data_IF_670640655623
#
_entry.id   IF_670640655623
#
_cell.length_a   1.000
_cell.length_b   1.000
_cell.length_c   1.000
_cell.angle_alpha   90.00
_cell.angle_beta   90.00
_cell.angle_gamma   90.00
#
_symmetry.space_group_name_H-M   'P 1'
#
loop_
_entity.id
_entity.type
_entity.pdbx_description
1 polymer ?
#
# COMPACT_ATOMS: atom_id res chain seq x y z
N UNK A 1 -17.63 -23.97 34.50
CA UNK A 1 -16.25 -23.13 34.91
C UNK A 1 -16.45 -22.63 33.28
N UNK A 2 -15.77 -21.30 33.57
CA UNK A 2 -15.20 -20.47 32.27
C UNK A 2 -13.83 -21.34 31.81
N UNK A 3 -13.59 -21.65 30.08
CA UNK A 3 -12.55 -21.90 29.05
C UNK A 3 -11.60 -21.41 29.70
N UNK A 4 -9.95 -21.75 30.09
CA UNK A 4 -9.03 -20.86 29.79
C UNK A 4 -8.67 -20.47 28.84
N UNK A 5 -8.53 -18.64 28.68
CA UNK A 5 -8.05 -17.96 27.10
C UNK A 5 -6.74 -18.70 26.88
N UNK A 6 -6.63 -18.74 25.77
CA UNK A 6 -5.85 -18.75 25.22
C UNK A 6 -4.12 -18.25 24.93
N UNK A 7 -2.93 -17.70 25.46
CA UNK A 7 -1.96 -16.60 25.51
C UNK A 7 -1.56 -16.80 24.04
N UNK A 8 -1.95 -15.22 23.87
CA UNK A 8 -1.37 -15.35 22.02
C UNK A 8 -0.04 -13.99 22.81
N UNK A 9 0.82 -14.57 21.35
CA UNK A 9 2.18 -13.77 21.20
C UNK A 9 1.84 -12.35 20.72
N UNK A 10 2.76 -11.05 21.08
CA UNK A 10 2.74 -9.90 20.49
C UNK A 10 4.34 -9.48 19.56
N UNK A 11 4.22 -9.11 19.09
CA UNK A 11 5.10 -8.23 18.27
C UNK A 11 4.87 -6.70 17.77
N UNK A 12 6.43 -6.20 17.71
CA UNK A 12 6.02 -4.86 17.44
C UNK A 12 6.74 -4.43 15.62
N UNK A 13 6.34 -3.84 15.21
CA UNK A 13 6.66 -3.00 13.42
C UNK A 13 6.66 -1.91 13.27
N UNK A 14 7.39 -1.15 13.01
CA UNK A 14 7.50 -0.01 12.12
C UNK A 14 7.04 0.27 11.50
N UNK A 15 5.89 1.27 11.15
CA UNK A 15 5.08 1.87 9.86
C UNK A 15 6.17 2.36 9.03
N UNK A 16 6.27 2.25 7.56
CA UNK A 16 6.67 2.25 6.46
C UNK A 16 6.64 4.07 6.77
N UNK A 17 5.18 4.62 7.04
CA UNK A 17 4.90 5.64 6.14
C UNK A 17 5.17 7.06 7.54
N UNK A 18 5.58 6.53 8.73
CA UNK A 18 5.34 7.40 9.62
C UNK A 18 7.04 6.77 10.96
N UNK A 19 7.29 5.98 10.15
CA UNK A 19 8.33 5.54 11.56
C UNK A 19 8.01 5.16 12.79
N UNK A 20 6.17 5.45 13.05
CA UNK A 20 6.20 4.67 14.49
C UNK A 20 6.10 3.26 14.52
N UNK A 21 6.35 2.65 15.87
CA UNK A 21 5.94 1.64 15.75
C UNK A 21 4.58 1.00 16.27
N UNK A 22 4.30 0.36 16.11
CA UNK A 22 2.78 -0.48 16.19
C UNK A 22 2.90 -1.76 17.05
N UNK A 23 2.16 -2.30 17.57
CA UNK A 23 2.10 -3.55 18.53
C UNK A 23 0.48 -4.31 17.81
N UNK A 24 1.29 -5.52 17.49
CA UNK A 24 0.24 -6.38 16.55
C UNK A 24 0.48 -7.51 17.61
N UNK A 25 -0.93 -8.44 17.12
CA UNK A 25 -0.93 -9.68 17.16
C UNK A 25 -1.02 -10.64 15.58
N UNK A 26 -0.48 -12.13 15.92
CA UNK A 26 -1.17 -13.06 14.64
C UNK A 26 -2.51 -13.03 14.95
N UNK A 27 -2.91 -13.15 13.79
CA UNK A 27 -4.71 -14.00 13.30
C UNK A 27 -5.22 -15.03 14.21
N UNK A 28 -5.95 -15.01 14.94
CA UNK A 28 -6.81 -16.26 15.16
C UNK A 28 -7.86 -17.20 14.02
N UNK A 29 -8.06 -18.34 14.30
CA UNK A 29 -8.83 -19.20 13.48
C UNK A 29 -10.03 -18.21 12.93
N UNK A 30 -10.93 -17.05 13.86
CA UNK A 30 -11.99 -16.83 13.35
C UNK A 30 -11.60 -15.78 12.21
N UNK A 31 -9.94 -14.95 12.59
CA UNK A 31 -9.82 -14.44 11.65
C UNK A 31 -9.22 -14.54 10.36
N UNK A 32 -9.03 -15.51 10.17
CA UNK A 32 -8.73 -17.07 9.39
C UNK A 32 -9.66 -17.32 8.53
N UNK A 33 -10.81 -17.41 9.28
CA UNK A 33 -11.93 -17.79 8.79
C UNK A 33 -12.47 -16.21 8.22
N UNK A 34 -12.58 -15.70 8.40
CA UNK A 34 -12.79 -14.58 7.50
C UNK A 34 -12.44 -14.24 6.09
N UNK A 35 -11.06 -14.00 6.06
CA UNK A 35 -10.70 -14.20 4.87
C UNK A 35 -10.92 -15.52 4.25
N UNK A 36 -10.94 -16.72 4.58
CA UNK A 36 -10.98 -17.99 3.20
C UNK A 36 -12.78 -17.61 3.29
N UNK A 37 -13.36 -16.92 3.84
CA UNK A 37 -14.70 -16.63 3.33
C UNK A 37 -14.80 -15.72 2.40
N UNK A 38 -14.12 -14.62 2.81
CA UNK A 38 -13.81 -13.80 1.76
C UNK A 38 -12.94 -13.82 0.37
N UNK A 39 -12.12 -14.69 0.65
CA UNK A 39 -11.35 -15.15 -0.84
C UNK A 39 -12.24 -16.11 -1.45
N UNK A 40 -12.89 -17.14 -0.95
CA UNK A 40 -14.07 -18.06 -1.47
C UNK A 40 -15.23 -17.08 -2.45
N UNK A 41 -15.48 -16.03 -2.06
CA UNK A 41 -16.55 -15.22 -2.79
C UNK A 41 -15.76 -14.67 -3.72
N UNK A 42 -14.52 -14.75 -4.14
CA UNK A 42 -14.13 -13.74 -5.38
C UNK A 42 -14.07 -12.63 -5.57
N UNK A 43 -14.67 -11.70 -4.46
CA UNK A 43 -15.26 -10.15 -4.71
C UNK A 43 -14.04 -9.50 -3.91
N UNK A 44 -13.30 -8.89 -5.08
CA UNK A 44 -11.95 -8.03 -4.47
C UNK A 44 -12.42 -7.19 -2.95
N UNK A 45 -13.78 -6.05 -3.20
CA UNK A 45 -14.41 -5.75 -2.26
C UNK A 45 -14.57 -6.44 -0.79
N UNK A 46 -15.38 -7.81 -0.48
CA UNK A 46 -15.31 -8.16 -0.01
C UNK A 46 -13.87 -9.18 1.02
N UNK A 47 -13.17 -9.42 -0.05
CA UNK A 47 -11.34 -9.29 0.43
C UNK A 47 -10.92 -8.27 1.38
N UNK A 48 -10.96 -6.77 0.63
CA UNK A 48 -10.23 -6.07 0.99
C UNK A 48 -11.37 -5.66 2.62
N UNK A 49 -12.51 -5.80 2.41
CA UNK A 49 -13.18 -5.44 3.79
C UNK A 49 -12.46 -6.26 4.77
N UNK A 50 -12.52 -7.43 4.83
CA UNK A 50 -12.05 -9.02 5.64
C UNK A 50 -10.69 -8.50 5.86
N UNK A 51 -9.50 -7.92 4.98
CA UNK A 51 -8.47 -7.84 5.16
C UNK A 51 -8.51 -6.25 6.56
N UNK A 52 -9.09 -5.17 6.45
CA UNK A 52 -9.23 -4.28 7.27
C UNK A 52 -9.58 -4.64 8.58
N UNK A 53 -10.73 -5.20 8.64
CA UNK A 53 -11.20 -5.88 9.82
C UNK A 53 -10.05 -6.85 10.48
N UNK A 54 -9.41 -7.83 9.55
CA UNK A 54 -8.23 -8.15 10.29
C UNK A 54 -7.38 -7.58 10.76
N UNK A 55 -7.09 -6.80 10.36
CA UNK A 55 -6.13 -5.41 10.60
C UNK A 55 -6.46 -5.00 11.98
N UNK A 56 -7.45 -4.19 12.07
CA UNK A 56 -8.34 -3.85 13.41
C UNK A 56 -8.35 -4.43 14.44
N UNK A 57 -8.38 -6.33 13.93
CA UNK A 57 -8.71 -6.53 15.58
C UNK A 57 -7.29 -6.68 15.81
N UNK A 58 -6.20 -6.99 15.11
CA UNK A 58 -4.80 -7.10 15.48
C UNK A 58 -3.92 -6.56 15.78
N UNK A 59 -4.13 -4.81 15.27
CA UNK A 59 -3.59 -3.97 15.78
C UNK A 59 -3.96 -3.36 17.14
N UNK A 60 -2.86 -3.50 18.14
CA UNK A 60 -3.05 -3.40 19.75
C UNK A 60 -2.58 -1.93 20.10
N UNK A 61 -2.22 -1.01 19.39
CA UNK A 61 -1.53 -0.05 19.65
C UNK A 61 -2.62 1.10 19.41
N UNK A 62 -3.24 1.74 20.61
CA UNK A 62 -4.27 2.71 20.59
C UNK A 62 -4.02 3.86 19.71
N UNK A 63 -4.97 4.36 19.41
CA UNK A 63 -4.98 5.76 18.54
C UNK A 63 -4.39 5.37 17.17
N UNK A 64 -4.43 4.08 16.22
CA UNK A 64 -4.17 3.90 15.16
C UNK A 64 -5.58 3.68 14.45
N UNK A 65 -6.19 4.40 13.25
CA UNK A 65 -6.96 4.35 13.01
C UNK A 65 -6.71 3.46 11.14
N UNK A 66 -6.96 2.27 11.26
CA UNK A 66 -6.76 1.37 10.18
C UNK A 66 -7.55 1.86 8.79
N UNK A 67 -8.40 2.46 8.51
CA UNK A 67 -8.85 3.60 7.46
C UNK A 67 -8.14 4.51 7.15
N UNK A 68 -7.32 5.46 8.09
CA UNK A 68 -5.94 6.62 7.64
C UNK A 68 -4.83 6.17 6.96
N UNK A 69 -4.57 4.85 7.37
CA UNK A 69 -3.11 4.50 7.03
C UNK A 69 -3.02 4.30 5.03
N UNK A 70 -1.71 4.84 5.00
CA UNK A 70 -1.57 3.99 3.07
C UNK A 70 -1.94 2.77 3.36
N UNK A 71 -2.07 2.71 1.77
CA UNK A 71 -2.16 1.74 1.18
C UNK A 71 -0.79 0.34 1.46
N UNK A 72 0.37 0.89 1.44
CA UNK A 72 1.79 0.05 1.56
C UNK A 72 1.84 -0.40 3.35
N UNK A 73 1.39 0.65 3.58
CA UNK A 73 1.13 0.46 5.48
C UNK A 73 0.82 -0.86 5.62
N UNK A 74 -0.38 -0.71 5.26
CA UNK A 74 -1.61 -1.95 5.54
C UNK A 74 -1.40 -3.21 4.93
N UNK A 75 -1.05 -3.13 3.61
CA UNK A 75 -0.07 -4.47 2.54
C UNK A 75 1.00 -4.74 3.96
N UNK A 76 2.24 -3.65 4.34
CA UNK A 76 3.19 -4.40 4.75
C UNK A 76 2.79 -5.02 6.55
N UNK A 77 2.29 -4.28 7.41
CA UNK A 77 1.08 -4.57 8.40
C UNK A 77 0.95 -6.17 8.22
N UNK A 78 -0.41 -6.56 7.18
CA UNK A 78 -0.96 -7.23 6.86
C UNK A 78 0.33 -8.62 6.94
N UNK A 79 1.20 -8.79 5.62
CA UNK A 79 1.81 -9.45 5.50
C UNK A 79 2.84 -9.92 6.77
N UNK A 80 3.33 -9.20 7.45
CA UNK A 80 3.54 -9.20 8.50
C UNK A 80 3.24 -9.99 9.83
N UNK A 81 2.08 -9.60 9.76
CA UNK A 81 0.76 -10.33 10.69
C UNK A 81 0.32 -11.97 10.32
N UNK A 82 0.68 -12.23 8.98
CA UNK A 82 0.60 -13.16 8.14
C UNK A 82 1.64 -14.18 8.48
N UNK A 83 2.54 -13.72 8.47
CA UNK A 83 4.02 -14.40 8.40
C UNK A 83 3.97 -14.81 9.84
N UNK A 84 3.74 -14.08 10.92
CA UNK A 84 3.15 -14.64 12.47
C UNK A 84 2.31 -15.72 12.43
N UNK A 85 1.66 -15.54 11.62
CA UNK A 85 -0.07 -16.42 12.04
C UNK A 85 0.19 -17.75 11.14
N UNK A 86 0.76 -18.24 9.78
CA UNK A 86 0.49 -19.39 9.16
C UNK A 86 1.43 -19.76 8.73
N UNK A 87 3.00 -18.79 8.96
CA UNK A 87 4.40 -19.46 8.94
C UNK A 87 4.65 -18.24 7.77
N UNK A 88 6.30 -17.74 7.59
CA UNK A 88 6.53 -16.41 6.61
C UNK A 88 6.89 -17.05 5.57
N UNK A 89 7.29 -18.52 4.84
CA UNK A 89 7.41 -19.20 3.87
C UNK A 89 6.43 -19.68 2.66
N UNK A 90 6.47 -19.02 1.60
CA UNK A 90 5.08 -18.94 0.55
C UNK A 90 5.64 -19.77 -0.91
N UNK A 91 4.93 -20.99 -0.62
CA UNK A 91 5.16 -21.68 -2.02
C UNK A 91 4.46 -20.93 -3.41
N UNK A 92 5.29 -20.74 -4.49
CA UNK A 92 4.82 -20.17 -5.62
C UNK A 92 5.53 -20.44 -6.92
N UNK A 93 4.33 -20.26 -8.12
CA UNK A 93 4.43 -21.09 -9.52
C UNK A 93 4.89 -19.72 -10.64
N UNK A 94 6.06 -19.48 -11.06
CA UNK A 94 6.46 -18.34 -11.68
C UNK A 94 6.32 -19.66 -13.20
N UNK A 95 5.79 -18.70 -14.56
CA UNK A 95 6.61 -18.86 -15.62
C UNK A 95 7.39 -18.29 -16.50
N UNK A 96 8.51 -19.07 -16.81
CA UNK A 96 10.10 -18.38 -17.53
C UNK A 96 9.10 -17.22 -18.46
N UNK A 97 9.88 -16.25 -18.40
CA UNK A 97 9.66 -14.85 -19.85
C UNK A 97 10.38 -15.53 -20.53
N UNK A 98 11.28 -16.15 -21.02
CA UNK A 98 12.45 -16.31 -22.15
C UNK A 98 11.32 -17.60 -23.08
N UNK A 99 10.56 -18.70 -22.95
CA UNK A 99 9.99 -19.68 -23.13
C UNK A 99 8.73 -19.52 -23.08
N UNK A 100 8.28 -18.79 -22.08
CA UNK A 100 6.73 -19.11 -21.72
C UNK A 100 5.89 -19.87 -21.53
N UNK A 101 6.70 -20.75 -21.28
CA UNK A 101 5.87 -22.60 -21.16
C UNK A 101 6.73 -22.98 -19.43
N UNK A 102 7.59 -23.04 -19.16
CA UNK A 102 8.43 -23.22 -17.96
C UNK A 102 7.80 -22.87 -16.70
N UNK A 103 7.84 -24.10 -15.91
CA UNK A 103 7.14 -23.23 -14.67
C UNK A 103 8.64 -23.69 -13.94
N UNK A 104 8.57 -22.42 -13.36
CA UNK A 104 9.63 -21.85 -12.14
C UNK A 104 9.51 -21.82 -10.97
N UNK A 105 9.23 -22.89 -9.53
CA UNK A 105 9.01 -22.91 -8.31
C UNK A 105 9.97 -22.13 -8.06
N UNK A 106 9.42 -20.99 -7.02
CA UNK A 106 9.69 -20.33 -5.40
C UNK A 106 9.45 -20.15 -4.61
N UNK A 107 10.19 -20.29 -3.62
CA UNK A 107 9.71 -19.99 -1.80
C UNK A 107 9.82 -18.74 -1.63
N UNK A 108 9.28 -17.49 -1.45
CA UNK A 108 9.02 -16.46 -1.00
C UNK A 108 8.93 -16.11 0.29
N UNK A 109 10.29 -15.88 1.23
CA UNK A 109 10.50 -15.52 2.90
C UNK A 109 9.62 -14.50 2.77
N UNK A 110 8.32 -14.08 3.71
CA UNK A 110 7.78 -12.95 3.71
C UNK A 110 8.61 -12.01 4.54
N UNK A 111 9.42 -12.18 5.60
CA UNK A 111 10.10 -11.53 6.50
C UNK A 111 11.08 -10.60 5.23
N UNK A 112 12.01 -11.28 3.74
CA UNK A 112 12.56 -10.64 3.04
C UNK A 112 11.83 -9.10 2.42
N UNK A 113 10.46 -9.73 2.16
CA UNK A 113 9.60 -8.43 1.92
C UNK A 113 9.67 -6.95 2.23
N UNK A 114 9.93 -6.05 1.60
CA UNK A 114 10.20 -5.05 2.26
C UNK A 114 9.22 -3.89 1.57
N UNK A 115 9.23 -2.51 2.11
CA UNK A 115 8.09 -1.60 1.83
C UNK A 115 9.71 -0.62 1.50
N UNK A 116 9.58 -0.38 -0.06
CA UNK A 116 10.59 0.38 -0.62
C UNK A 116 10.25 1.70 -1.27
N UNK A 117 11.07 2.80 -0.19
CA UNK A 117 10.97 3.86 -0.99
C UNK A 117 11.78 4.08 -1.73
N UNK A 118 11.40 4.78 -3.11
CA UNK A 118 12.16 5.23 -3.79
C UNK A 118 13.09 6.36 -3.62
N UNK A 119 14.50 6.63 -3.86
CA UNK A 119 15.36 7.39 -3.68
C UNK A 119 14.93 9.11 -4.37
N UNK A 120 14.69 9.90 -3.44
CA UNK A 120 14.53 11.09 -3.63
C UNK A 120 12.72 11.47 -3.39
N UNK A 121 11.77 10.53 -2.93
CA UNK A 121 10.65 10.44 -3.00
C UNK A 121 10.30 11.41 -1.91
N UNK A 122 9.67 12.42 -1.72
CA UNK A 122 9.60 13.32 -0.45
C UNK A 122 8.03 13.55 -0.59
N UNK A 123 7.12 14.19 0.40
CA UNK A 123 5.92 14.23 0.84
C UNK A 123 5.98 15.94 -0.23
N UNK A 124 7.22 16.41 -0.12
CA UNK A 124 6.87 17.86 -0.69
C UNK A 124 6.99 18.11 -1.39
N UNK A 125 6.46 18.39 -2.50
CA UNK A 125 6.27 18.64 -4.09
C UNK A 125 6.72 20.82 -4.10
N UNK A 126 7.70 20.45 -4.82
CA UNK A 126 7.98 21.69 -4.59
C UNK A 126 7.93 22.29 -6.52
N UNK A 127 7.04 23.66 -6.29
CA UNK A 127 6.41 24.18 -8.13
C UNK A 127 8.00 25.40 -8.21
N UNK A 128 8.63 25.53 -7.17
CA UNK A 128 9.51 26.85 -6.83
C UNK A 128 10.67 26.70 -5.82
N UNK A 129 11.49 27.51 -5.43
CA UNK A 129 11.84 27.34 -4.40
C UNK A 129 11.12 28.00 -3.01
N UNK A 130 10.01 28.81 -3.02
CA UNK A 130 9.04 28.93 -2.28
C UNK A 130 7.52 28.34 -2.57
N UNK A 131 7.15 27.61 -3.60
CA UNK A 131 5.63 27.93 -3.30
C UNK A 131 5.85 25.73 -4.05
N UNK A 132 4.45 25.88 -3.88
CA UNK A 132 4.59 24.13 -3.89
C UNK A 132 3.31 23.53 -2.93
N UNK A 133 3.15 22.00 -2.63
CA UNK A 133 2.34 21.18 -2.13
C UNK A 133 3.05 20.66 -0.95
N UNK A 134 2.37 20.46 -0.20
CA UNK A 134 2.70 18.79 0.90
C UNK A 134 1.33 18.14 0.30
N UNK A 135 1.84 17.11 0.23
CA UNK A 135 0.97 15.56 -0.28
C UNK A 135 0.79 15.11 1.22
N UNK A 136 -0.12 13.91 1.14
CA UNK A 136 -0.03 13.24 1.65
C UNK A 136 -0.54 11.68 1.20
N UNK A 137 -0.39 10.35 1.51
CA UNK A 137 -0.38 9.19 0.98
C UNK A 137 -1.94 9.27 1.12
N UNK A 138 -2.75 8.92 -0.28
CA UNK A 138 -3.89 8.47 -0.28
C UNK A 138 -4.25 6.89 0.74
N UNK A 139 -5.19 7.20 1.92
CA UNK A 139 -5.89 6.09 2.18
C UNK A 139 -6.39 5.07 1.71
N UNK A 140 -6.88 4.31 2.48
CA UNK A 140 -7.13 2.43 2.03
C UNK A 140 -9.03 3.17 1.27
N UNK A 141 -9.07 3.58 2.17
CA UNK A 141 -11.23 4.35 1.59
C UNK A 141 -11.17 5.06 0.65
N UNK A 142 -9.86 6.28 0.48
CA UNK A 142 -9.16 6.85 -1.11
C UNK A 142 -9.00 5.79 -2.03
N UNK A 143 -8.04 5.06 -1.83
CA UNK A 143 -7.67 3.85 -2.91
C UNK A 143 -9.07 3.01 -3.35
N UNK A 144 -9.90 2.71 -2.49
CA UNK A 144 -11.26 1.69 -2.72
C UNK A 144 -11.75 2.44 -3.94
N UNK A 145 -12.23 3.90 -3.36
CA UNK A 145 -13.17 5.00 -3.86
C UNK A 145 -12.56 5.52 -5.46
N UNK A 146 -11.39 5.38 -5.48
CA UNK A 146 -10.42 5.83 -6.59
C UNK A 146 -9.86 4.84 -7.24
N UNK A 147 -10.21 4.87 -8.70
CA UNK A 147 -9.65 4.04 -9.28
C UNK A 147 -8.22 4.60 -9.77
N UNK A 148 -7.52 5.15 -8.75
CA UNK A 148 -6.21 5.55 -9.85
C UNK A 148 -5.28 4.87 -11.02
N UNK A 149 -5.44 3.42 -10.41
CA UNK A 149 -4.69 2.42 -11.41
C UNK A 149 -5.75 2.17 -12.73
N UNK A 150 -6.99 2.46 -13.12
CA UNK A 150 -7.93 2.18 -14.00
C UNK A 150 -7.32 2.70 -15.32
N UNK A 151 -7.20 2.04 -15.94
CA UNK A 151 -7.60 2.79 -17.92
C UNK A 151 -7.90 3.64 -17.95
N UNK A 152 -9.06 3.86 -17.24
CA UNK A 152 -10.87 4.56 -18.11
C UNK A 152 -10.80 5.81 -17.15
N UNK A 153 -10.27 6.22 -16.21
CA UNK A 153 -10.53 7.67 -15.10
C UNK A 153 -10.61 8.47 -16.37
N UNK A 154 -12.04 9.47 -15.73
CA UNK A 154 -11.97 10.84 -16.19
C UNK A 154 -11.21 12.15 -15.93
N UNK A 155 -10.64 12.69 -16.26
CA UNK A 155 -10.21 13.69 -15.42
C UNK A 155 -10.51 14.60 -14.43
N UNK A 156 -11.92 14.51 -13.95
CA UNK A 156 -12.41 14.83 -12.83
C UNK A 156 -11.94 13.91 -12.00
N UNK A 157 -12.21 12.60 -12.33
CA UNK A 157 -12.00 11.64 -10.93
C UNK A 157 -10.62 11.83 -10.91
N UNK A 158 -9.56 12.19 -11.41
CA UNK A 158 -7.62 12.14 -11.73
C UNK A 158 -7.90 13.74 -10.45
N UNK A 159 -8.70 14.46 -10.52
CA UNK A 159 -8.40 15.97 -9.92
C UNK A 159 -8.79 15.78 -8.35
N UNK A 160 -9.88 15.14 -8.46
CA UNK A 160 -10.29 14.77 -6.89
C UNK A 160 -9.74 14.10 -6.02
N UNK A 161 -8.89 12.87 -6.56
CA UNK A 161 -8.14 12.31 -6.12
C UNK A 161 -6.53 12.90 -5.59
N UNK A 162 -6.25 13.54 -6.70
CA UNK A 162 -5.16 14.78 -6.70
C UNK A 162 -5.57 15.17 -5.00
N UNK A 163 -6.83 16.23 -5.20
CA UNK A 163 -7.32 17.25 -4.43
C UNK A 163 -7.50 16.60 -2.53
N UNK A 164 -8.47 15.28 -2.77
CA UNK A 164 -7.87 14.24 -1.79
C UNK A 164 -6.60 13.72 -0.56
N UNK A 165 -5.68 14.37 -1.69
CA UNK A 165 -4.23 13.98 -1.65
C UNK A 165 -3.08 15.50 -0.51
N UNK A 166 -3.56 16.09 -1.44
CA UNK A 166 -3.16 17.80 -0.35
C UNK A 166 -3.55 17.66 0.74
N UNK A 167 -2.41 18.25 1.35
CA UNK A 167 -2.39 18.31 2.89
C UNK A 167 -2.32 19.84 2.75
N UNK A 168 -1.46 20.44 2.18
CA UNK A 168 -1.37 21.84 2.39
C UNK A 168 -1.03 22.95 1.01
N UNK A 169 -0.72 23.57 0.48
CA UNK A 169 -0.28 24.34 -0.48
C UNK A 169 0.46 25.58 0.31
N UNK A 170 1.52 25.72 -0.20
CA UNK A 170 2.33 27.04 0.13
C UNK A 170 2.71 27.64 -0.71
N UNK A 171 2.95 29.14 -0.68
CA UNK A 171 3.53 30.12 -1.41
C UNK A 171 4.30 31.40 -0.51
N UNK A 172 5.56 31.41 -0.35
CA UNK A 172 6.77 32.47 0.61
C UNK A 172 6.00 32.12 2.26
N UNK A 173 5.74 32.73 2.51
CA UNK A 173 5.20 32.52 3.78
C UNK A 173 3.78 32.38 4.27
N UNK A 174 3.12 32.65 3.00
CA UNK A 174 1.49 31.83 3.47
C UNK A 174 1.23 30.49 3.35
N UNK A 175 0.24 29.79 4.09
CA UNK A 175 0.19 28.36 3.83
C UNK A 175 -1.45 28.18 4.11
N UNK A 176 -2.01 27.16 2.84
CA UNK A 176 -3.48 27.09 3.05
C UNK A 176 -3.12 25.45 3.72
N UNK A 177 -4.13 25.16 4.57
CA UNK A 177 -4.52 23.83 4.74
C UNK A 177 -5.50 23.40 4.02
N UNK A 178 -5.61 22.75 3.34
CA UNK A 178 -6.60 21.62 2.61
C UNK A 178 -7.78 21.31 3.53
N UNK A 179 -7.78 20.95 4.54
CA UNK A 179 -9.11 20.53 4.94
C UNK A 179 -9.87 22.05 5.55
N UNK A 180 -9.47 22.99 5.71
CA UNK A 180 -10.09 24.41 5.63
C UNK A 180 -10.21 25.05 4.28
N UNK A 181 -9.46 25.03 3.52
CA UNK A 181 -10.03 24.94 2.04
C UNK A 181 -11.04 24.85 1.35
N UNK A 182 -11.88 25.34 0.66
CA UNK A 182 -13.10 25.26 -0.30
C UNK A 182 -12.16 24.27 -1.46
N UNK A 183 -12.86 22.97 -1.27
CA UNK A 183 -12.45 22.13 -2.94
C UNK A 183 -12.32 22.53 -3.99
N UNK A 184 -13.36 23.53 -4.23
CA UNK A 184 -13.22 24.54 -5.42
C UNK A 184 -11.82 25.63 -5.79
N UNK A 185 -11.34 25.71 -4.77
CA UNK A 185 -10.23 27.00 -4.73
C UNK A 185 -9.29 26.24 -4.84
N UNK A 186 -8.96 24.85 -4.50
CA UNK A 186 -7.90 24.42 -4.50
C UNK A 186 -8.16 23.28 -6.16
N UNK A 187 -8.98 23.52 -6.43
CA UNK A 187 -9.49 22.64 -7.70
C UNK A 187 -8.78 24.05 -8.79
N UNK A 188 -9.43 24.88 -8.51
CA UNK A 188 -9.27 26.20 -9.64
C UNK A 188 -7.69 26.29 -9.42
N UNK A 189 -6.97 26.25 -8.45
CA UNK A 189 -5.34 26.53 -8.09
C UNK A 189 -5.18 25.15 -8.74
N UNK A 190 -5.44 24.10 -8.66
CA UNK A 190 -4.69 23.04 -9.64
C UNK A 190 -4.70 23.20 -10.87
N UNK A 191 -5.83 23.37 -11.50
CA UNK A 191 -6.38 24.11 -12.81
C UNK A 191 -5.21 25.02 -13.67
N UNK A 192 -4.61 26.07 -12.74
CA UNK A 192 -4.05 27.19 -13.03
C UNK A 192 -2.65 26.39 -13.31
N UNK A 193 -2.32 25.42 -12.74
CA UNK A 193 -0.58 25.02 -12.82
C UNK A 193 -0.15 24.71 -14.00
N UNK A 194 1.21 24.85 -14.23
CA UNK A 194 1.82 24.55 -15.72
C UNK A 194 1.45 22.77 -15.58
N UNK A 195 2.25 22.15 -17.08
CA UNK A 195 2.45 21.25 -17.21
C UNK A 195 3.64 20.69 -16.57
N UNK A 196 4.37 21.28 -15.85
CA UNK A 196 5.93 21.41 -15.63
C UNK A 196 5.52 20.99 -13.99
N UNK A 197 4.61 22.01 -13.69
CA UNK A 197 4.31 21.52 -12.25
C UNK A 197 3.32 20.29 -12.01
N UNK A 198 2.39 20.02 -12.90
CA UNK A 198 1.49 18.71 -12.68
C UNK A 198 2.53 17.51 -12.99
N UNK A 199 3.40 17.62 -13.78
CA UNK A 199 4.42 16.35 -13.75
C UNK A 199 4.87 16.15 -12.16
N UNK A 200 5.13 16.90 -11.59
CA UNK A 200 5.74 17.02 -10.23
C UNK A 200 4.95 16.18 -9.24
N UNK A 201 3.57 16.34 -9.34
CA UNK A 201 3.00 16.42 -8.67
C UNK A 201 2.33 14.59 -9.31
N UNK A 202 2.35 14.10 -10.40
CA UNK A 202 2.68 12.48 -10.94
C UNK A 202 4.06 12.15 -10.57
N UNK A 203 4.64 12.59 -10.77
CA UNK A 203 6.08 11.84 -9.75
C UNK A 203 5.85 11.57 -8.63
N UNK A 204 5.59 12.71 -7.46
CA UNK A 204 4.51 11.70 -6.32
C UNK A 204 4.27 10.82 -6.47
N UNK A 205 3.48 10.42 -6.95
CA UNK A 205 2.39 9.05 -7.05
C UNK A 205 2.77 8.24 -7.57
N UNK A 206 4.02 8.46 -8.55
CA UNK A 206 4.90 7.40 -9.65
C UNK A 206 6.05 6.96 -8.06
N UNK A 207 6.51 7.56 -7.68
CA UNK A 207 7.55 7.48 -6.63
C UNK A 207 7.15 7.04 -5.32
N UNK A 208 5.53 6.95 -4.88
CA UNK A 208 5.14 6.70 -3.57
C UNK A 208 5.80 5.48 -3.17
N UNK A 209 6.10 4.93 -2.08
CA UNK A 209 6.48 3.81 -1.27
C UNK A 209 5.53 2.50 -1.79
N UNK A 210 6.22 1.42 -1.80
CA UNK A 210 5.32 -0.08 -2.30
C UNK A 210 6.08 -1.10 -1.44
N UNK A 211 5.58 -1.64 -1.29
CA UNK A 211 5.56 -3.23 -0.80
C UNK A 211 5.68 -4.24 -2.16
N UNK A 212 7.02 -5.06 -1.99
CA UNK A 212 7.63 -5.46 -3.29
C UNK A 212 8.53 -6.40 -2.80
N UNK A 213 8.83 -7.38 -3.65
CA UNK A 213 9.72 -8.48 -3.47
C UNK A 213 10.46 -8.59 -4.85
N UNK A 214 11.50 -8.51 -5.26
CA UNK A 214 12.36 -8.68 -6.64
C UNK A 214 13.54 -9.66 -6.38
N UNK A 215 13.85 -10.64 -7.28
CA UNK A 215 14.81 -11.70 -7.01
C UNK A 215 14.63 -12.22 -8.35
N UNK A 216 15.08 -13.09 -8.46
CA UNK A 216 15.82 -13.76 -10.05
C UNK A 216 15.59 -15.45 -10.23
N UNK A 217 15.13 -15.81 -11.12
CA UNK A 217 14.99 -17.36 -11.53
C UNK A 217 15.51 -17.38 -12.90
N UNK A 218 16.48 -18.69 -12.70
CA UNK A 218 17.21 -19.34 -14.17
C UNK A 218 16.03 -20.50 -14.65
N UNK A 219 15.76 -20.25 -16.03
CA UNK A 219 15.08 -21.29 -16.75
C UNK A 219 16.17 -22.51 -16.63
N UNK A 220 15.60 -23.66 -16.12
CA UNK A 220 16.68 -24.50 -15.78
C UNK A 220 16.85 -25.38 -17.78
N UNK A 221 15.87 -25.02 -18.96
CA UNK A 221 16.15 -25.67 -19.74
C UNK A 221 17.00 -24.85 -20.75
N UNK A 222 16.75 -23.46 -20.56
CA UNK A 222 17.94 -22.22 -21.46
C UNK A 222 19.04 -22.01 -20.79
N UNK A 223 19.06 -22.14 -19.47
CA UNK A 223 19.89 -21.23 -19.10
C UNK A 223 20.11 -19.65 -18.78
N UNK A 224 18.98 -19.17 -19.22
CA UNK A 224 18.03 -17.73 -19.05
C UNK A 224 17.99 -17.29 -17.76
N UNK A 225 18.55 -16.52 -16.98
CA UNK A 225 17.48 -15.89 -15.78
C UNK A 225 17.04 -14.54 -15.77
N UNK A 226 15.64 -14.95 -15.60
CA UNK A 226 14.89 -13.39 -15.83
C UNK A 226 14.49 -12.67 -14.25
N UNK A 227 14.54 -11.89 -13.90
CA UNK A 227 14.21 -11.17 -12.81
C UNK A 227 12.86 -10.68 -12.65
N UNK A 228 12.47 -10.67 -11.36
CA UNK A 228 10.69 -11.31 -11.26
C UNK A 228 10.37 -10.12 -9.80
N UNK A 229 9.25 -9.25 -9.96
CA UNK A 229 8.88 -8.72 -9.09
C UNK A 229 7.47 -8.78 -8.82
N UNK A 230 6.97 -8.91 -7.33
CA UNK A 230 6.19 -9.27 -6.96
C UNK A 230 5.41 -7.76 -6.25
N UNK A 231 4.57 -7.19 -6.42
CA UNK A 231 4.17 -5.86 -5.96
C UNK A 231 2.67 -6.11 -5.76
N UNK A 232 2.16 -5.50 -4.70
CA UNK A 232 0.31 -5.62 -4.16
C UNK A 232 0.37 -6.97 -3.76
N UNK A 233 -0.94 -6.53 -2.66
CA UNK A 233 -0.74 -7.61 -1.60
C UNK A 233 -1.73 -8.86 -2.41
N UNK A 234 -2.66 -8.73 -3.48
CA UNK A 234 -3.35 -9.85 -4.18
C UNK A 234 -1.97 -10.83 -4.51
N UNK A 235 -0.47 -10.43 -5.00
CA UNK A 235 0.27 -11.38 -5.73
C UNK A 235 1.01 -11.56 -4.82
N UNK A 236 0.87 -11.35 -3.47
CA UNK A 236 1.25 -12.18 -1.93
C UNK A 236 1.05 -13.69 -1.72
N UNK A 237 -0.30 -13.89 -2.20
CA UNK A 237 -0.93 -15.09 -1.96
C UNK A 237 -0.94 -15.70 -2.85
N UNK A 238 -0.74 -16.07 -4.48
CA UNK A 238 -0.35 -16.83 -5.23
C UNK A 238 -1.66 -16.85 -5.97
#
# INVERSE_FOLDING_TARGET
MALPKPTVPTYELELPSTGKTIKYRPFLVKEEKLLLVATESGDDKQIRNAIVEILKSCILTRGIKVEDLPMFDLEYIFLHIRSKSVGELIEMLFTAKDDNETKLPYTLNLEEVMCLKPEGHDKKVAFSDVSGLIMKYPSMEQFITSQILQKDQSTEEIFDEIINCIDQIYDGDEVWEAKTTPKKEIKDYLEGLTSKQFEEIQKFYATMPKVSHTFSLMNPNTGVASEYTIEGLTNFFG
#
